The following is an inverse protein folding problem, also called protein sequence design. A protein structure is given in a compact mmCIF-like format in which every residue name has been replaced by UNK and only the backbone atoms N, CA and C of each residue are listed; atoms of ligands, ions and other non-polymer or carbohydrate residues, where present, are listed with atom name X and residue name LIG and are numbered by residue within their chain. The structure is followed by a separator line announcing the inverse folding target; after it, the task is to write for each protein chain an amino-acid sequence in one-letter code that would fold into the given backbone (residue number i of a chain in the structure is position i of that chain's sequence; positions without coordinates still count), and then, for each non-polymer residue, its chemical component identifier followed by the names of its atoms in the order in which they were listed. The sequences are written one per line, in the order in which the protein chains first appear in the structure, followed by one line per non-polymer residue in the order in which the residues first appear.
data_IF_051508794585
#
_entry.id   IF_051508794585
#
_cell.length_a   1.000
_cell.length_b   1.000
_cell.length_c   1.000
_cell.angle_alpha   90.00
_cell.angle_beta   90.00
_cell.angle_gamma   90.00
#
_symmetry.space_group_name_H-M   'P 1'
#
loop_
_entity.id
_entity.type
_entity.pdbx_description
1 polymer ?
#
# COMPACT_ATOMS: atom_id res chain seq x y z
N UNK A 1 -8.51 48.12 54.87
CA UNK A 1 -6.44 47.98 54.39
C UNK A 1 -6.49 47.38 53.45
N UNK A 2 -6.23 48.20 52.35
CA UNK A 2 -6.27 48.19 51.03
C UNK A 2 -5.82 46.88 50.24
N UNK A 3 -6.07 46.13 49.04
CA UNK A 3 -4.96 46.02 47.80
C UNK A 3 -4.23 44.91 47.89
N UNK A 4 -4.34 44.08 46.83
CA UNK A 4 -2.87 43.18 46.25
C UNK A 4 -4.00 42.72 45.05
N UNK A 5 -4.00 43.60 43.83
CA UNK A 5 -3.45 42.73 42.71
C UNK A 5 -4.79 41.71 42.41
N UNK A 6 -5.58 41.89 40.77
CA UNK A 6 -5.59 41.55 39.78
C UNK A 6 -4.32 41.25 38.85
N UNK A 7 -4.22 40.43 38.29
CA UNK A 7 -4.18 39.86 36.88
C UNK A 7 -3.98 38.45 36.89
N UNK A 8 -5.11 37.79 36.16
CA UNK A 8 -4.82 36.93 35.15
C UNK A 8 -6.43 35.99 34.61
N UNK A 9 -7.15 36.81 33.20
CA UNK A 9 -7.65 35.73 32.86
C UNK A 9 -6.74 35.17 31.37
N UNK A 10 -7.83 33.96 31.34
CA UNK A 10 -7.00 33.57 29.91
C UNK A 10 -7.20 31.65 30.29
N UNK A 11 -8.81 31.44 30.17
CA UNK A 11 -9.40 31.07 29.26
C UNK A 11 -8.38 29.71 28.69
N UNK A 12 -9.65 28.90 28.15
CA UNK A 12 -10.11 28.06 27.12
C UNK A 12 -9.42 26.54 27.10
N UNK A 13 -10.56 25.23 27.38
CA UNK A 13 -10.53 24.11 26.58
C UNK A 13 -9.36 22.99 26.31
N UNK A 14 -8.98 22.41 27.24
CA UNK A 14 -8.56 20.89 27.21
C UNK A 14 -10.35 20.31 26.38
N UNK A 15 -9.81 20.28 24.48
CA UNK A 15 -10.36 19.35 24.11
C UNK A 15 -9.52 18.42 23.97
N UNK A 16 -9.22 17.01 24.18
CA UNK A 16 -8.55 15.62 23.57
C UNK A 16 -8.98 15.90 22.08
N UNK A 17 -8.07 16.71 21.06
CA UNK A 17 -8.28 16.03 19.73
C UNK A 17 -8.93 14.36 19.17
N UNK A 18 -9.67 14.23 19.21
CA UNK A 18 -10.05 12.65 18.63
C UNK A 18 -9.05 12.80 17.05
N UNK A 19 -8.42 11.45 17.51
CA UNK A 19 -7.81 11.29 16.02
C UNK A 19 -8.59 10.28 15.46
N UNK A 20 -9.44 10.98 14.20
CA UNK A 20 -10.32 10.56 13.42
C UNK A 20 -8.92 10.37 12.50
N UNK A 21 -8.58 9.55 12.68
CA UNK A 21 -7.79 8.38 11.32
C UNK A 21 -8.64 8.22 10.15
N UNK A 22 -8.07 9.26 9.07
CA UNK A 22 -8.64 9.64 7.74
C UNK A 22 -9.14 8.33 7.24
N UNK A 23 -10.83 7.68 7.27
CA UNK A 23 -11.48 6.92 6.26
C UNK A 23 -11.52 7.64 5.25
N UNK A 24 -11.63 8.13 4.69
CA UNK A 24 -11.19 9.26 3.28
C UNK A 24 -12.19 8.26 2.31
N UNK A 25 -13.47 8.26 2.46
CA UNK A 25 -14.04 7.95 1.22
C UNK A 25 -12.95 7.14 0.16
N UNK A 26 -12.51 6.14 -0.01
CA UNK A 26 -12.39 5.21 -1.21
C UNK A 26 -13.67 4.81 -2.58
N UNK A 27 -14.08 6.49 -2.73
CA UNK A 27 -15.63 6.07 -3.28
C UNK A 27 -15.03 6.07 -5.24
N UNK A 28 -14.09 6.47 -5.33
CA UNK A 28 -13.56 5.99 -6.96
C UNK A 28 -13.58 4.53 -6.98
N UNK A 29 -12.91 3.47 -6.20
CA UNK A 29 -12.88 2.13 -6.43
C UNK A 29 -13.92 1.03 -6.38
N UNK A 30 -15.22 1.76 -5.90
CA UNK A 30 -16.44 0.95 -5.62
C UNK A 30 -16.92 0.36 -7.00
N UNK A 31 -16.66 0.92 -7.84
CA UNK A 31 -16.87 0.69 -9.17
C UNK A 31 -16.75 -0.89 -9.69
N UNK A 32 -15.52 -1.37 -9.49
CA UNK A 32 -14.80 -2.63 -9.39
C UNK A 32 -15.67 -3.69 -8.35
N UNK A 33 -16.13 -3.34 -7.26
CA UNK A 33 -16.41 -4.15 -6.26
C UNK A 33 -18.00 -4.70 -6.31
N UNK A 34 -18.13 -4.73 -7.84
CA UNK A 34 -20.12 -4.71 -7.45
C UNK A 34 -19.89 -6.13 -8.36
N UNK A 35 -19.39 -7.63 -7.56
CA UNK A 35 -19.98 -9.00 -8.24
C UNK A 35 -18.55 -9.68 -8.22
N UNK A 36 -18.90 -10.93 -6.91
CA UNK A 36 -18.00 -11.80 -6.64
C UNK A 36 -17.03 -11.54 -6.13
N UNK A 37 -16.75 -12.47 -4.57
CA UNK A 37 -16.35 -13.18 -3.22
C UNK A 37 -15.04 -12.39 -4.10
N UNK A 38 -14.31 -11.33 -2.73
CA UNK A 38 -12.99 -10.91 -2.09
C UNK A 38 -12.27 -10.22 -3.34
N UNK A 39 -12.00 -9.07 -2.71
CA UNK A 39 -11.08 -8.13 -3.51
C UNK A 39 -10.03 -8.76 -4.24
N UNK A 40 -9.71 -8.45 -5.12
CA UNK A 40 -8.27 -8.87 -5.95
C UNK A 40 -6.88 -8.85 -5.31
N UNK A 41 -7.11 -7.58 -4.55
CA UNK A 41 -6.09 -6.85 -3.73
C UNK A 41 -6.91 -5.87 -2.37
N UNK A 42 -6.20 -6.50 -1.15
CA UNK A 42 -6.75 -5.22 -0.43
C UNK A 42 -6.11 -4.07 -0.07
N UNK A 43 -6.83 -2.92 -0.03
CA UNK A 43 -6.75 -1.45 -0.33
C UNK A 43 -5.67 -1.08 0.10
N UNK A 44 -4.64 -1.38 1.03
CA UNK A 44 -3.57 -1.81 1.90
C UNK A 44 -2.50 -2.01 1.14
N UNK A 45 -2.46 -2.55 0.53
CA UNK A 45 -1.31 -3.58 -0.03
C UNK A 45 -1.43 -2.97 -1.73
N UNK A 46 -2.64 -2.22 -2.12
CA UNK A 46 -2.78 -1.70 -3.18
C UNK A 46 -2.23 -0.10 -2.88
N UNK A 47 -2.48 0.48 -1.72
CA UNK A 47 -1.61 1.83 -1.71
C UNK A 47 -0.54 1.85 -1.48
N UNK A 48 0.13 0.53 -0.66
CA UNK A 48 1.51 0.46 -0.57
C UNK A 48 2.24 0.32 -2.01
N UNK A 49 1.49 -0.32 -2.84
CA UNK A 49 2.54 -0.17 -4.07
C UNK A 49 2.21 0.80 -4.49
N UNK A 50 1.36 1.57 -5.06
CA UNK A 50 1.16 3.05 -5.36
C UNK A 50 2.24 3.83 -5.16
N UNK A 51 2.35 4.35 -3.45
CA UNK A 51 3.31 5.00 -2.76
C UNK A 51 4.79 4.87 -3.53
N UNK A 52 4.83 3.38 -3.44
CA UNK A 52 6.48 2.64 -3.55
C UNK A 52 6.69 3.23 -4.94
N UNK A 53 5.58 3.23 -6.00
CA UNK A 53 5.74 3.68 -7.03
C UNK A 53 6.26 5.15 -7.81
N UNK A 54 5.37 5.94 -6.78
CA UNK A 54 5.46 7.32 -6.53
C UNK A 54 6.44 7.92 -5.89
N UNK A 55 7.04 7.29 -4.96
CA UNK A 55 8.10 7.78 -3.88
C UNK A 55 9.10 6.97 -4.02
N UNK A 56 10.03 7.73 -5.08
CA UNK A 56 10.82 6.40 -5.30
C UNK A 56 12.75 7.20 -4.77
N UNK A 57 12.24 7.53 -3.41
CA UNK A 57 13.87 7.71 -3.13
C UNK A 57 13.28 7.76 -1.13
N UNK A 58 12.28 6.65 -0.88
CA UNK A 58 12.25 6.53 0.25
C UNK A 58 11.07 4.89 0.06
N UNK A 59 11.54 4.07 0.47
CA UNK A 59 10.70 3.07 0.61
C UNK A 59 9.93 3.34 1.48
N UNK A 60 8.45 3.64 0.80
CA UNK A 60 7.53 4.25 1.74
C UNK A 60 6.60 2.88 2.25
N UNK A 61 6.61 2.24 3.28
CA UNK A 61 5.27 1.19 3.72
C UNK A 61 6.00 0.57 4.51
N UNK A 62 5.19 1.02 5.72
CA UNK A 62 5.41 0.22 7.21
C UNK A 62 6.77 0.80 7.85
N UNK A 63 6.90 1.14 8.91
CA UNK A 63 7.94 1.66 9.85
C UNK A 63 8.95 0.43 9.79
N UNK A 64 8.75 -0.57 9.08
CA UNK A 64 9.57 -1.91 9.44
C UNK A 64 10.69 -2.32 8.57
N UNK A 65 10.18 -2.03 7.08
CA UNK A 65 11.14 -2.34 6.07
C UNK A 65 12.15 -1.31 5.17
N UNK A 66 13.67 -1.87 5.93
CA UNK A 66 14.39 -1.16 5.73
C UNK A 66 14.65 -0.94 4.21
N UNK A 67 15.23 0.10 3.88
CA UNK A 67 15.62 0.53 2.72
C UNK A 67 17.08 -0.47 2.22
N UNK A 68 16.63 -1.44 1.41
CA UNK A 68 17.67 -2.24 0.68
C UNK A 68 17.91 -2.05 -1.18
N UNK A 69 18.57 -2.21 -1.78
CA UNK A 69 19.11 -2.01 -2.66
C UNK A 69 18.06 -3.04 -3.63
N UNK A 70 17.80 -2.62 -4.82
CA UNK A 70 17.07 -4.00 -5.45
C UNK A 70 18.17 -5.25 -5.28
N UNK A 71 17.47 -6.39 -5.35
CA UNK A 71 18.20 -7.51 -5.66
C UNK A 71 17.42 -8.40 -6.60
N UNK A 72 17.67 -8.31 -8.23
CA UNK A 72 16.53 -9.01 -9.02
C UNK A 72 16.75 -10.62 -8.77
N UNK A 73 17.87 -11.50 -8.51
CA UNK A 73 17.75 -12.59 -7.47
C UNK A 73 17.05 -12.82 -7.03
N UNK A 74 16.66 -12.23 -6.05
CA UNK A 74 16.35 -12.76 -4.47
C UNK A 74 15.08 -12.40 -5.04
N UNK A 75 14.49 -11.38 -5.55
CA UNK A 75 13.29 -10.91 -6.15
C UNK A 75 12.55 -12.01 -7.26
N UNK A 76 13.22 -12.91 -8.01
CA UNK A 76 12.84 -13.88 -8.61
C UNK A 76 12.63 -15.35 -8.36
N UNK A 77 13.79 -15.57 -7.20
CA UNK A 77 13.04 -17.24 -6.34
C UNK A 77 12.27 -16.29 -5.42
N UNK A 78 11.91 -15.25 -4.82
CA UNK A 78 10.64 -15.18 -4.41
C UNK A 78 9.29 -15.09 -5.00
N UNK A 79 9.15 -14.75 -6.16
CA UNK A 79 8.01 -14.87 -7.50
C UNK A 79 8.10 -16.28 -7.17
N UNK A 80 8.91 -16.96 -7.78
CA UNK A 80 8.87 -18.63 -7.70
C UNK A 80 8.46 -18.85 -6.63
N UNK A 81 8.60 -18.73 -5.47
CA UNK A 81 7.99 -19.32 -3.87
C UNK A 81 6.65 -18.77 -4.12
N UNK A 82 6.04 -17.62 -4.51
CA UNK A 82 4.70 -16.94 -4.48
C UNK A 82 3.63 -17.88 -5.66
N UNK A 83 4.81 -18.22 -6.53
CA UNK A 83 3.96 -19.29 -7.76
C UNK A 83 3.77 -20.43 -7.54
N UNK A 84 4.71 -21.55 -6.28
CA UNK A 84 4.13 -22.43 -5.85
C UNK A 84 3.66 -22.59 -4.78
N UNK A 85 3.17 -21.29 -4.37
CA UNK A 85 1.72 -21.33 -3.11
C UNK A 85 0.49 -21.46 -3.51
N UNK A 86 -0.11 -22.07 -3.83
CA UNK A 86 -1.71 -22.33 -4.56
C UNK A 86 -2.49 -21.29 -4.25
N UNK A 87 -2.70 -20.86 -3.09
CA UNK A 87 -3.56 -19.59 -2.95
C UNK A 87 -2.83 -18.48 -4.08
N UNK A 88 -1.99 -18.18 -3.14
CA UNK A 88 -1.83 -16.62 -4.61
C UNK A 88 -1.29 -16.88 -6.20
N UNK A 89 -0.75 -18.05 -6.46
CA UNK A 89 -0.88 -18.52 -7.99
C UNK A 89 -2.44 -18.44 -8.25
N UNK A 90 -3.50 -18.96 -7.49
CA UNK A 90 -5.01 -18.69 -8.11
C UNK A 90 -4.85 -17.30 -7.75
N UNK A 91 -4.52 -16.05 -7.07
CA UNK A 91 -4.96 -15.00 -7.57
C UNK A 91 -4.56 -14.42 -8.70
N UNK A 92 -3.13 -14.98 -8.85
CA UNK A 92 -1.98 -13.87 -9.68
C UNK A 92 -2.43 -14.76 -11.19
N UNK A 93 -2.67 -15.98 -11.39
CA UNK A 93 -3.44 -16.12 -12.46
C UNK A 93 -5.15 -15.35 -12.83
N UNK A 94 -6.02 -15.13 -11.81
CA UNK A 94 -7.23 -14.31 -12.00
C UNK A 94 -6.79 -12.85 -12.61
N UNK A 95 -5.50 -12.90 -11.92
CA UNK A 95 -5.16 -11.26 -12.32
C UNK A 95 -4.87 -11.11 -14.17
N UNK A 96 -4.29 -12.20 -14.14
CA UNK A 96 -3.83 -12.64 -15.56
C UNK A 96 -4.73 -12.64 -16.90
N UNK A 97 -6.17 -13.15 -16.13
CA UNK A 97 -7.37 -13.20 -17.12
C UNK A 97 -8.40 -12.07 -17.31
N UNK A 98 -7.96 -11.40 -15.83
CA UNK A 98 -9.24 -10.59 -15.85
C UNK A 98 -8.46 -8.90 -16.23
N UNK A 99 -7.40 -8.42 -16.13
CA UNK A 99 -6.19 -7.55 -16.38
C UNK A 99 -6.02 -7.17 -17.28
N UNK A 100 -6.43 -6.90 -18.31
CA UNK A 100 -5.99 -6.71 -19.78
C UNK A 100 -4.50 -5.83 -20.24
N UNK A 101 -5.09 -4.37 -19.64
CA UNK A 101 -3.52 -3.79 -19.37
C UNK A 101 -2.34 -4.18 -18.59
N UNK A 102 -1.10 -4.31 -19.21
CA UNK A 102 -0.48 -5.02 -18.23
C UNK A 102 0.41 -4.14 -17.33
N UNK A 103 0.24 -2.45 -17.59
CA UNK A 103 0.57 -1.97 -16.35
C UNK A 103 0.05 -2.35 -15.35
N UNK A 104 -1.59 -1.98 -15.72
CA UNK A 104 -2.39 -2.46 -14.27
C UNK A 104 -2.26 -3.63 -13.53
N UNK A 105 -2.29 -4.61 -14.87
CA UNK A 105 -2.01 -6.27 -14.41
C UNK A 105 -0.14 -5.95 -13.11
N UNK A 106 0.17 -5.59 -13.28
CA UNK A 106 1.71 -5.29 -12.70
C UNK A 106 1.68 -4.64 -11.39
N UNK A 107 0.39 -3.54 -11.06
CA UNK A 107 0.16 -3.47 -10.30
C UNK A 107 -1.00 -4.27 -9.12
N UNK A 108 -1.73 -5.05 -9.72
CA UNK A 108 -2.44 -5.96 -8.74
C UNK A 108 -1.45 -7.03 -8.45
N UNK A 109 -0.85 -8.16 -9.23
CA UNK A 109 0.31 -8.81 -8.86
C UNK A 109 1.14 -8.08 -7.84
N UNK A 110 1.33 -7.22 -8.08
CA UNK A 110 2.61 -6.36 -6.76
C UNK A 110 2.07 -6.55 -5.68
N UNK A 111 0.42 -5.61 -5.75
CA UNK A 111 -0.65 -5.81 -4.40
C UNK A 111 -0.54 -7.32 -3.33
N UNK A 112 -1.12 -8.26 -4.20
CA UNK A 112 -1.24 -9.55 -3.91
C UNK A 112 0.25 -10.08 -3.34
N UNK A 113 1.50 -10.13 -4.23
CA UNK A 113 2.44 -10.36 -3.47
C UNK A 113 2.86 -9.33 -2.05
N UNK A 114 2.70 -7.79 -1.95
CA UNK A 114 2.33 -7.34 -1.19
C UNK A 114 2.44 -7.72 0.41
N UNK A 115 0.80 -8.47 0.46
CA UNK A 115 -0.43 -9.00 0.61
C UNK A 115 0.47 -10.62 1.49
N UNK A 116 0.76 -11.05 0.66
CA UNK A 116 0.95 -12.36 1.24
C UNK A 116 2.81 -12.34 1.81
N UNK A 117 3.25 -11.08 1.47
CA UNK A 117 4.44 -10.86 2.23
C UNK A 117 5.68 -11.00 1.42
N UNK A 118 5.62 -11.42 -0.18
CA UNK A 118 6.99 -11.81 -1.25
C UNK A 118 7.11 -10.59 -1.54
N UNK A 119 7.67 -9.93 -0.76
CA UNK A 119 8.14 -8.57 -0.94
C UNK A 119 9.09 -8.07 -2.03
N UNK A 120 10.56 -8.66 -2.04
CA UNK A 120 10.93 -8.91 -3.13
C UNK A 120 10.81 -9.39 -4.81
N UNK A 121 9.24 -10.04 -4.48
CA UNK A 121 8.25 -10.26 -6.00
C UNK A 121 7.49 -9.00 -6.07
N UNK A 122 7.46 -8.41 -5.13
CA UNK A 122 6.59 -7.57 -5.06
C UNK A 122 7.31 -6.25 -5.87
N UNK A 123 8.79 -5.85 -4.74
CA UNK A 123 9.70 -5.19 -6.02
C UNK A 123 9.98 -5.31 -7.30
N UNK A 124 10.15 -6.40 -7.27
CA UNK A 124 10.21 -6.88 -9.14
C UNK A 124 9.48 -6.46 -10.18
N UNK A 125 7.56 -6.60 -9.65
CA UNK A 125 6.57 -5.85 -10.06
C UNK A 125 6.65 -4.40 -10.32
N UNK A 126 7.02 -3.73 -9.39
CA UNK A 126 7.28 -2.12 -9.13
C UNK A 126 8.59 -1.95 -10.49
N UNK A 127 9.48 -2.63 -10.46
CA UNK A 127 10.91 -2.39 -11.30
C UNK A 127 10.43 -2.46 -12.73
N UNK A 128 9.56 -3.97 -12.64
CA UNK A 128 9.48 -3.46 -14.57
C UNK A 128 8.19 -2.37 -14.70
N UNK A 129 7.26 -2.29 -13.78
CA UNK A 129 6.42 -0.78 -14.09
C UNK A 129 7.42 0.17 -14.42
N UNK A 130 8.07 0.69 -13.61
CA UNK A 130 8.99 1.49 -13.75
C UNK A 130 10.24 1.55 -15.01
N UNK A 131 10.18 0.05 -15.61
CA UNK A 131 11.18 -0.11 -16.60
C UNK A 131 10.24 0.65 -17.77
N UNK A 132 8.85 0.20 -17.86
CA UNK A 132 7.33 0.61 -18.98
C UNK A 132 7.63 2.01 -19.16
N UNK A 133 8.05 2.27 -18.15
CA UNK A 133 7.64 4.03 -18.47
C UNK A 133 8.75 5.03 -18.50
N UNK A 134 10.24 4.56 -18.63
CA UNK A 134 11.41 5.04 -18.92
C UNK A 134 12.12 5.48 -20.54
#
# INVERSE_FOLDING_TARGET
MNSLCFKLAIATLLLPASMTAMAQDCKGLQDLQYKNDKPQAECGSLLSVLDRLTNTRKAGGRKLEEDRPFNAQAAQADLAKAKADPEVRQRLDKINKEVSDPTRRLVYEAAVLDEEGYYSARDLRINQIKQQHK
#
